data_IF_870585389474
#
_entry.id   IF_870585389474
#
_cell.length_a   1.000
_cell.length_b   1.000
_cell.length_c   1.000
_cell.angle_alpha   90.00
_cell.angle_beta   90.00
_cell.angle_gamma   90.00
#
_symmetry.space_group_name_H-M   'P 1'
#
loop_
_entity.id
_entity.type
_entity.pdbx_description
1 polymer ?
#
# COMPACT_ATOMS: atom_id res chain seq x y z
N UNK A 1 28.84 22.82 21.09
CA UNK A 1 28.07 23.33 19.87
C UNK A 1 26.91 24.06 20.07
N UNK A 2 27.03 25.55 19.72
CA UNK A 2 26.32 26.97 20.29
C UNK A 2 24.79 26.93 19.94
N UNK A 3 24.73 28.00 20.64
CA UNK A 3 23.17 27.72 20.99
C UNK A 3 22.21 28.66 19.24
N UNK A 4 22.79 29.49 18.92
CA UNK A 4 22.91 30.12 17.28
C UNK A 4 23.06 28.89 16.53
N UNK A 5 23.69 28.35 16.59
CA UNK A 5 23.83 27.37 15.07
C UNK A 5 22.89 26.04 15.42
N UNK A 6 22.63 26.01 16.32
CA UNK A 6 21.46 24.97 17.03
C UNK A 6 19.82 25.60 16.50
N UNK A 7 19.91 27.20 16.50
CA UNK A 7 18.22 27.88 16.23
C UNK A 7 19.12 28.10 14.20
N UNK A 8 19.90 28.19 13.83
CA UNK A 8 19.85 28.64 12.68
C UNK A 8 19.77 27.21 12.39
N UNK A 9 19.83 26.05 12.30
CA UNK A 9 19.47 24.59 12.05
C UNK A 9 18.02 24.20 12.11
N UNK A 10 17.51 24.69 12.87
CA UNK A 10 16.08 23.73 13.71
C UNK A 10 15.50 25.44 12.12
N UNK A 11 15.71 26.69 12.05
CA UNK A 11 14.86 27.42 11.49
C UNK A 11 14.88 27.00 10.05
N UNK A 12 16.64 26.55 9.73
CA UNK A 12 16.63 26.11 8.65
C UNK A 12 15.89 25.02 7.61
N UNK A 13 15.69 24.32 8.81
CA UNK A 13 14.96 22.77 8.46
C UNK A 13 13.64 22.77 8.46
N UNK A 14 12.88 23.86 9.29
CA UNK A 14 11.55 24.22 10.04
C UNK A 14 10.45 23.54 9.01
N UNK A 15 10.91 23.60 7.45
CA UNK A 15 10.07 23.49 6.14
C UNK A 15 10.20 22.28 5.96
N UNK A 16 11.38 21.45 6.32
CA UNK A 16 11.79 20.46 5.73
C UNK A 16 11.16 18.85 6.34
N UNK A 17 9.89 18.63 5.81
CA UNK A 17 9.31 17.24 6.15
C UNK A 17 10.38 16.27 6.27
N UNK A 18 10.26 15.86 7.51
CA UNK A 18 11.29 14.80 8.07
C UNK A 18 10.25 13.49 7.24
N UNK A 19 10.87 13.55 5.83
CA UNK A 19 10.32 11.81 5.36
C UNK A 19 10.85 10.78 6.23
N UNK A 20 10.06 10.14 6.93
CA UNK A 20 10.65 8.48 7.13
C UNK A 20 10.99 7.92 6.21
N UNK A 21 12.40 7.63 6.25
CA UNK A 21 12.78 6.84 4.72
C UNK A 21 12.68 5.59 5.32
N UNK A 22 11.52 5.20 4.81
CA UNK A 22 10.60 3.76 4.43
C UNK A 22 11.72 3.14 3.86
N UNK A 23 12.37 2.36 4.40
CA UNK A 23 12.64 1.32 2.87
C UNK A 23 12.29 0.40 2.59
N UNK A 24 11.39 0.99 0.97
CA UNK A 24 11.19 0.05 0.21
C UNK A 24 11.85 -1.08 0.03
N UNK A 25 11.39 -2.08 -0.84
CA UNK A 25 12.00 -3.24 -1.39
C UNK A 25 12.98 -2.64 -2.06
N UNK A 26 14.33 -3.59 -2.27
CA UNK A 26 15.19 -3.64 -3.28
C UNK A 26 14.88 -4.01 -4.54
N UNK A 27 14.96 -3.59 -6.13
CA UNK A 27 15.53 -2.08 -6.00
C UNK A 27 13.93 -1.42 -5.75
N UNK A 28 14.58 0.11 -5.32
CA UNK A 28 13.53 0.76 -5.07
C UNK A 28 12.37 0.83 -6.19
N UNK A 29 11.39 1.41 -5.51
CA UNK A 29 10.15 1.76 -6.62
C UNK A 29 10.59 2.61 -7.79
N UNK A 30 11.40 3.56 -7.58
CA UNK A 30 11.87 4.46 -8.28
C UNK A 30 12.58 3.64 -10.04
N UNK A 31 12.38 2.49 -9.57
CA UNK A 31 13.40 1.82 -10.81
C UNK A 31 12.36 0.35 -11.25
N UNK A 32 11.44 0.93 -10.97
CA UNK A 32 10.39 -0.49 -11.57
C UNK A 32 9.69 0.18 -12.74
N UNK A 33 9.59 -0.66 -13.53
CA UNK A 33 9.01 -0.11 -14.66
C UNK A 33 7.56 -0.23 -14.91
N UNK A 34 6.85 1.16 -15.07
CA UNK A 34 5.49 1.15 -14.95
C UNK A 34 4.73 1.14 -16.26
N UNK A 35 5.50 0.86 -17.71
CA UNK A 35 4.93 0.98 -18.67
C UNK A 35 5.08 -0.36 -19.72
N UNK A 36 4.44 -1.19 -18.54
CA UNK A 36 4.33 -2.78 -19.29
C UNK A 36 3.33 -2.65 -20.02
N UNK A 37 3.31 -3.76 -21.33
CA UNK A 37 2.16 -4.27 -21.70
C UNK A 37 1.61 -5.23 -20.86
N UNK A 38 0.04 -5.54 -21.10
CA UNK A 38 -0.32 -6.45 -20.81
C UNK A 38 0.05 -7.85 -20.68
N UNK A 39 0.86 -8.44 -22.22
CA UNK A 39 1.34 -9.23 -22.96
C UNK A 39 2.59 -9.38 -22.12
N UNK A 40 3.39 -8.62 -21.78
CA UNK A 40 4.96 -8.65 -20.97
C UNK A 40 4.57 -8.78 -19.58
N UNK A 41 3.58 -8.26 -18.64
CA UNK A 41 3.02 -8.26 -17.76
C UNK A 41 3.05 -9.88 -17.24
N UNK A 42 1.55 -10.63 -18.59
CA UNK A 42 1.50 -11.31 -17.85
C UNK A 42 2.28 -12.69 -18.40
N UNK A 43 3.70 -12.98 -19.67
CA UNK A 43 4.17 -13.41 -19.02
C UNK A 43 5.51 -12.94 -18.52
N UNK A 44 5.41 -12.11 -17.48
CA UNK A 44 6.63 -12.42 -15.85
C UNK A 44 5.72 -12.70 -15.30
N UNK A 45 4.14 -12.96 -15.07
CA UNK A 45 3.31 -13.44 -14.15
C UNK A 45 3.43 -15.12 -14.32
N UNK A 46 3.57 -15.56 -15.53
CA UNK A 46 3.37 -16.57 -15.92
C UNK A 46 4.97 -17.51 -15.51
N UNK A 47 6.04 -16.52 -15.81
CA UNK A 47 7.26 -17.17 -15.94
C UNK A 47 8.41 -16.49 -14.74
N UNK A 48 7.39 -16.28 -13.78
CA UNK A 48 8.68 -15.78 -12.13
C UNK A 48 9.18 -17.34 -11.77
N UNK A 49 10.30 -17.11 -12.07
CA UNK A 49 11.30 -18.18 -10.78
C UNK A 49 10.38 -19.00 -9.54
N UNK A 50 9.40 -18.18 -8.75
CA UNK A 50 8.80 -18.32 -7.83
C UNK A 50 7.76 -19.09 -8.50
N UNK A 51 7.88 -20.79 -9.08
CA UNK A 51 6.71 -21.77 -9.03
C UNK A 51 5.77 -22.03 -7.86
N UNK A 52 5.17 -20.99 -6.91
CA UNK A 52 4.44 -20.35 -6.16
C UNK A 52 3.88 -21.94 -5.83
N UNK A 53 4.26 -23.22 -5.13
CA UNK A 53 3.46 -23.72 -4.52
C UNK A 53 2.64 -23.23 -3.70
N UNK A 54 3.33 -21.86 -2.86
CA UNK A 54 3.05 -21.04 -1.69
C UNK A 54 2.46 -19.99 -1.78
N UNK A 55 1.38 -18.72 -1.37
CA UNK A 55 1.68 -17.29 -1.68
C UNK A 55 1.36 -16.49 -0.07
N UNK A 56 1.57 -15.78 -0.28
CA UNK A 56 1.15 -14.45 0.89
C UNK A 56 0.46 -13.46 0.17
N UNK A 57 -0.63 -13.22 0.96
CA UNK A 57 -1.79 -12.08 -0.02
C UNK A 57 -1.80 -10.94 1.23
N UNK A 58 -1.12 -9.82 0.16
CA UNK A 58 -1.48 -8.36 1.62
C UNK A 58 -2.68 -8.15 0.87
N UNK A 59 -3.60 -7.65 1.42
CA UNK A 59 -4.99 -6.75 1.19
C UNK A 59 -5.19 -5.19 2.03
N UNK A 60 -5.08 -4.44 1.28
CA UNK A 60 -4.98 -2.94 1.56
C UNK A 60 -6.45 -2.11 1.57
N UNK A 61 -6.67 -1.67 3.22
CA UNK A 61 -7.71 -0.46 2.67
C UNK A 61 -7.25 0.32 2.82
N UNK A 62 -7.95 1.23 2.00
CA UNK A 62 -7.07 2.73 1.67
C UNK A 62 -7.96 3.41 2.52
N UNK A 63 -8.88 3.24 3.39
CA UNK A 63 -9.65 3.84 4.10
C UNK A 63 -9.14 4.41 5.82
N UNK A 64 -9.42 5.80 6.45
CA UNK A 64 -8.96 6.36 7.33
C UNK A 64 -10.07 7.21 7.77
N UNK A 65 -10.61 6.59 9.33
CA UNK A 65 -11.54 7.58 10.27
C UNK A 65 -11.03 9.41 9.56
N UNK A 66 -12.02 9.99 9.13
CA UNK A 66 -11.67 11.37 9.34
C UNK A 66 -11.45 12.00 9.81
N UNK A 67 -9.94 13.05 9.83
CA UNK A 67 -9.34 13.60 11.44
C UNK A 67 -9.73 15.18 11.30
N UNK A 68 -9.19 15.90 12.09
CA UNK A 68 -8.95 17.73 11.66
C UNK A 68 -7.43 17.78 12.43
N UNK A 69 -6.74 18.12 11.75
CA UNK A 69 -6.50 18.27 10.39
C UNK A 69 -7.15 16.65 9.27
N UNK A 70 -7.10 16.98 8.31
CA UNK A 70 -6.98 16.02 7.21
C UNK A 70 -6.07 15.18 7.65
N UNK A 71 -6.01 13.74 7.35
CA UNK A 71 -5.28 12.62 7.47
C UNK A 71 -4.15 12.78 8.51
N UNK A 72 -4.09 11.37 9.20
CA UNK A 72 -3.34 11.79 10.80
C UNK A 72 -2.01 12.32 10.20
N UNK A 73 -2.02 13.13 10.98
CA UNK A 73 -0.70 14.85 10.36
C UNK A 73 0.94 13.81 10.78
N UNK A 74 0.80 12.86 10.62
CA UNK A 74 2.28 11.79 10.98
C UNK A 74 2.33 10.52 9.69
N UNK A 75 1.17 10.62 9.10
CA UNK A 75 0.55 9.39 8.47
C UNK A 75 1.29 9.96 6.80
N UNK A 76 2.29 8.78 6.05
CA UNK A 76 2.71 9.17 5.11
C UNK A 76 2.78 7.63 3.70
N UNK A 77 1.08 7.49 4.42
CA UNK A 77 0.51 6.52 3.20
C UNK A 77 -0.25 6.79 2.38
N UNK A 78 -0.53 6.42 1.22
CA UNK A 78 -1.78 6.98 0.64
C UNK A 78 -3.25 6.05 1.25
N UNK A 79 -4.01 7.36 1.80
CA UNK A 79 -5.23 6.75 1.99
C UNK A 79 -6.39 7.51 1.62
N UNK A 80 -7.43 7.29 1.87
CA UNK A 80 -9.11 8.22 1.56
C UNK A 80 -9.85 7.98 2.86
N UNK A 81 -10.23 9.00 3.07
CA UNK A 81 -11.54 9.10 3.81
C UNK A 81 -12.55 8.31 3.78
N UNK A 82 -12.59 7.77 4.92
CA UNK A 82 -13.49 6.56 4.80
C UNK A 82 -15.11 7.78 4.52
N UNK A 83 -16.78 7.37 4.13
CA UNK A 83 -17.43 7.84 3.81
C UNK A 83 -18.33 7.13 3.82
N UNK A 84 -18.09 5.94 4.52
CA UNK A 84 -19.25 4.80 5.10
C UNK A 84 -19.42 3.41 4.50
N UNK A 85 -20.50 2.65 4.80
CA UNK A 85 -20.31 0.98 4.66
C UNK A 85 -19.94 1.17 3.14
N UNK A 86 -21.07 1.75 2.61
CA UNK A 86 -21.40 1.78 1.40
C UNK A 86 -19.80 1.59 -0.14
N UNK A 87 -19.43 2.83 0.48
CA UNK A 87 -18.07 3.05 -0.05
C UNK A 87 -17.09 1.97 -0.33
N UNK A 88 -17.06 1.05 0.94
CA UNK A 88 -16.23 -0.29 1.44
C UNK A 88 -16.69 -1.56 0.65
N UNK A 89 -18.50 -1.45 0.67
CA UNK A 89 -18.74 -2.64 -0.01
C UNK A 89 -18.30 -2.56 -1.40
N UNK A 90 -18.26 -1.11 -2.24
CA UNK A 90 -17.98 -1.09 -3.59
C UNK A 90 -16.28 -1.42 -3.67
N UNK A 91 -15.48 -1.41 -2.86
CA UNK A 91 -14.48 -1.41 -2.63
C UNK A 91 -13.96 -2.53 -2.75
N UNK A 92 -14.65 -3.61 -1.56
CA UNK A 92 -14.25 -4.93 -1.55
C UNK A 92 -14.97 -5.23 -3.22
N UNK A 93 -15.94 -5.18 -3.59
CA UNK A 93 -16.68 -5.84 -5.29
C UNK A 93 -15.46 -5.71 -5.84
N UNK A 94 -14.66 -4.44 -6.31
CA UNK A 94 -13.49 -4.44 -7.37
C UNK A 94 -12.69 -5.27 -6.62
N UNK A 95 -11.95 -5.00 -5.05
CA UNK A 95 -11.04 -6.11 -5.11
C UNK A 95 -11.23 -7.49 -5.34
N UNK A 96 -12.47 -8.25 -5.16
CA UNK A 96 -13.17 -9.02 -5.80
C UNK A 96 -13.04 -9.76 -7.43
N UNK A 97 -13.65 -8.65 -7.66
CA UNK A 97 -12.99 -8.68 -9.88
C UNK A 97 -11.30 -8.80 -9.57
N UNK A 98 -10.32 -7.98 -9.17
CA UNK A 98 -9.12 -8.05 -9.10
C UNK A 98 -8.64 -9.28 -8.58
N UNK A 99 -8.92 -10.24 -7.78
CA UNK A 99 -8.71 -11.33 -7.39
C UNK A 99 -9.44 -12.61 -8.47
N UNK A 100 -10.41 -12.44 -9.26
CA UNK A 100 -11.10 -13.02 -10.28
C UNK A 100 -9.87 -13.19 -11.61
N UNK A 101 -9.22 -11.19 -12.07
CA UNK A 101 -8.07 -11.32 -13.26
C UNK A 101 -6.98 -12.00 -12.77
N UNK A 102 -6.36 -12.86 -11.35
CA UNK A 102 -5.41 -13.18 -11.11
C UNK A 102 -5.43 -14.98 -10.94
N UNK A 103 -6.54 -15.40 -10.96
CA UNK A 103 -7.05 -16.71 -10.17
C UNK A 103 -5.88 -17.78 -10.93
N UNK A 104 -5.71 -17.74 -12.47
CA UNK A 104 -5.15 -18.34 -13.25
C UNK A 104 -3.71 -18.16 -13.15
N UNK A 105 -3.30 -17.41 -12.69
CA UNK A 105 -1.81 -17.51 -12.56
C UNK A 105 -1.32 -17.82 -10.79
N UNK A 106 -2.57 -17.92 -10.17
CA UNK A 106 -2.10 -18.82 -8.65
C UNK A 106 -2.72 -19.91 -8.48
N UNK A 107 -3.22 -20.53 -9.69
CA UNK A 107 -3.88 -21.85 -9.48
C UNK A 107 -3.46 -22.96 -9.40
N UNK A 108 -3.73 -23.86 -8.09
CA UNK A 108 -3.08 -24.22 -7.35
C UNK A 108 -2.35 -24.20 -6.18
N UNK A 109 -1.87 -22.44 -6.11
CA UNK A 109 -1.16 -22.07 -5.04
C UNK A 109 -1.77 -22.46 -3.59
N UNK A 110 -0.79 -22.60 -2.39
CA UNK A 110 -1.39 -22.75 -1.07
C UNK A 110 -1.31 -21.45 -0.99
N UNK A 111 -2.44 -19.91 0.16
CA UNK A 111 -2.15 -19.65 0.76
C UNK A 111 -1.40 -19.94 2.25
N UNK A 112 -0.98 -18.97 1.99
CA UNK A 112 0.06 -19.57 3.51
C UNK A 112 -0.12 -18.60 4.52
N UNK A 113 -0.21 -17.10 3.94
CA UNK A 113 -1.03 -16.09 5.19
C UNK A 113 -1.26 -15.24 4.11
N UNK A 114 -2.52 -14.61 5.20
CA UNK A 114 -3.28 -13.01 4.42
C UNK A 114 -2.63 -11.99 5.64
N UNK A 115 -2.53 -10.73 5.00
CA UNK A 115 -2.29 -9.73 6.26
C UNK A 115 -3.33 -8.80 5.12
N UNK A 116 -4.04 -7.89 6.18
CA UNK A 116 -5.12 -6.92 6.35
C UNK A 116 -4.66 -5.53 6.48
N UNK A 117 -4.22 -4.80 5.83
CA UNK A 117 -3.50 -3.49 6.11
C UNK A 117 -4.07 -2.30 5.67
N UNK A 118 -3.01 -1.18 5.20
CA UNK A 118 -3.00 -0.25 5.20
C UNK A 118 -3.93 1.66 5.77
N UNK A 119 -4.91 2.01 5.58
CA UNK A 119 -5.61 2.65 6.31
C UNK A 119 -6.26 2.39 8.12
N UNK A 120 -7.45 2.14 7.82
CA UNK A 120 -8.13 1.42 9.26
C UNK A 120 -9.04 0.04 9.05
N UNK A 121 -8.57 -1.26 8.66
CA UNK A 121 -8.75 -2.68 8.31
C UNK A 121 -10.24 -2.89 9.35
N UNK A 122 -9.83 -2.49 10.73
CA UNK A 122 -11.08 -2.42 11.57
C UNK A 122 -12.48 -1.49 11.11
N UNK A 123 -12.28 -0.91 10.15
CA UNK A 123 -13.55 0.03 9.62
C UNK A 123 -14.38 -1.35 8.41
N UNK A 124 -13.84 -2.42 8.18
CA UNK A 124 -14.69 -3.40 7.97
C UNK A 124 -15.53 -4.08 9.03
N UNK A 125 -16.91 -4.29 8.90
CA UNK A 125 -17.78 -4.65 9.47
C UNK A 125 -18.42 -6.07 9.08
N UNK A 126 -18.68 -6.99 10.24
CA UNK A 126 -18.99 -8.09 9.79
C UNK A 126 -20.08 -8.13 9.24
N UNK A 127 -20.83 -9.36 8.44
CA UNK A 127 -22.09 -8.96 8.06
C UNK A 127 -23.20 -9.80 9.03
#
# INVERSE_FOLDING_TARGET
MDIVSIKNFIQKNKVRHLSNKVLHTHPSPKMWKTDLKEEENNYFLLNTDAQYKSINLYLGIPYCIPTDPPHCGFCLFPTQDYKGKREMDFYLDFLSREAHLYKEFYQGAKLESLYVGGGTPNLLQPN
#
